data_IF_183405919179
#
_entry.id   IF_183405919179
#
_cell.length_a   1.000
_cell.length_b   1.000
_cell.length_c   1.000
_cell.angle_alpha   90.00
_cell.angle_beta   90.00
_cell.angle_gamma   90.00
#
_symmetry.space_group_name_H-M   'P 1'
#
loop_
_entity.id
_entity.type
_entity.pdbx_description
1 polymer ?
#
# COMPACT_ATOMS: atom_id res chain seq x y z
N UNK A 1 -7.54 5.77 4.09
CA UNK A 1 -6.94 6.23 2.81
C UNK A 1 -5.64 6.65 2.93
N UNK A 2 -5.00 6.36 1.48
CA UNK A 2 -3.53 6.73 1.27
C UNK A 2 -3.69 7.40 0.02
N UNK A 3 -3.30 9.00 -0.35
CA UNK A 3 -3.32 9.17 -1.69
C UNK A 3 -1.70 9.36 -2.02
N UNK A 4 -1.73 8.34 -3.80
CA UNK A 4 -0.40 8.19 -3.82
C UNK A 4 -0.40 8.80 -5.38
N UNK A 5 0.82 9.53 -5.82
CA UNK A 5 1.11 10.35 -7.29
C UNK A 5 1.53 8.98 -8.11
N UNK A 6 1.01 8.90 -9.14
CA UNK A 6 1.45 7.57 -9.86
C UNK A 6 2.13 8.07 -11.32
N UNK A 7 2.27 6.66 -12.15
CA UNK A 7 2.66 7.42 -13.86
C UNK A 7 1.90 8.17 -14.33
N UNK A 8 2.53 9.48 -14.91
CA UNK A 8 2.06 10.48 -15.58
C UNK A 8 0.99 11.69 -14.64
N UNK A 9 1.95 11.43 -13.34
CA UNK A 9 1.09 12.75 -12.35
C UNK A 9 -0.41 12.17 -12.03
N UNK A 10 -0.78 10.97 -12.04
CA UNK A 10 -2.63 10.35 -11.32
C UNK A 10 -2.68 10.06 -9.81
N UNK A 11 -2.94 11.16 -9.69
CA UNK A 11 -3.41 10.69 -7.88
C UNK A 11 -4.31 8.98 -7.90
N UNK A 12 -4.51 8.29 -7.32
CA UNK A 12 -5.09 7.53 -6.95
C UNK A 12 -5.08 7.42 -4.90
N UNK A 13 -6.19 7.18 -4.78
CA UNK A 13 -7.03 6.75 -3.38
C UNK A 13 -6.82 5.57 -3.02
N UNK A 14 -5.98 5.04 -2.24
CA UNK A 14 -6.04 3.86 -1.98
C UNK A 14 -6.28 3.60 -0.55
N UNK A 15 -7.73 2.67 -0.38
CA UNK A 15 -7.84 2.20 0.84
C UNK A 15 -7.39 1.51 1.92
N UNK A 16 -6.94 1.73 3.29
CA UNK A 16 -6.23 1.14 3.94
C UNK A 16 -6.81 0.42 5.43
N UNK A 17 -7.09 -0.62 5.44
CA UNK A 17 -7.85 -1.28 6.81
C UNK A 17 -7.24 -0.84 8.27
N UNK A 18 -7.77 -0.75 9.43
CA UNK A 18 -7.88 -0.16 10.27
C UNK A 18 -6.98 -0.44 11.22
N UNK A 19 -6.35 -2.25 10.52
CA UNK A 19 -5.29 -2.78 11.36
C UNK A 19 -3.82 -2.20 10.80
N UNK A 20 -4.29 -2.08 9.32
CA UNK A 20 -2.68 -1.75 8.68
C UNK A 20 -2.60 -0.14 9.09
N UNK A 21 -3.25 0.59 9.39
CA UNK A 21 -3.55 2.03 9.71
C UNK A 21 -2.78 2.40 11.15
N UNK A 22 -3.29 1.15 11.92
CA UNK A 22 -2.44 0.95 13.45
C UNK A 22 -0.92 0.72 13.17
N UNK A 23 -0.31 -0.48 12.36
CA UNK A 23 0.91 -0.96 12.18
C UNK A 23 1.77 0.46 11.52
N UNK A 24 0.87 1.14 10.64
CA UNK A 24 2.28 2.28 10.21
C UNK A 24 1.86 3.47 11.37
N UNK A 25 0.97 3.79 12.26
CA UNK A 25 0.91 4.61 13.40
C UNK A 25 1.75 4.44 14.04
N UNK A 26 1.80 2.97 14.94
CA UNK A 26 3.21 2.46 15.65
C UNK A 26 4.35 2.45 15.02
N UNK A 27 4.94 2.10 13.70
CA UNK A 27 5.80 2.61 13.22
C UNK A 27 6.36 3.81 12.86
N UNK A 28 5.33 4.77 12.72
CA UNK A 28 5.82 6.08 12.84
C UNK A 28 6.37 6.67 14.29
N UNK A 29 5.76 6.17 15.27
CA UNK A 29 6.33 6.87 16.92
C UNK A 29 7.32 6.30 16.96
N UNK A 30 7.23 5.04 16.58
CA UNK A 30 8.80 4.52 17.20
C UNK A 30 9.77 3.66 16.46
N UNK A 31 9.35 3.01 15.43
CA UNK A 31 10.08 2.54 14.59
C UNK A 31 10.69 3.39 13.76
N UNK A 32 10.42 4.00 12.94
CA UNK A 32 10.91 4.98 11.71
C UNK A 32 11.81 5.80 12.16
N UNK A 33 11.76 6.70 13.68
CA UNK A 33 12.73 6.80 14.60
C UNK A 33 14.05 6.87 14.52
N UNK A 34 13.66 5.42 15.30
CA UNK A 34 14.68 4.32 15.36
C UNK A 34 15.82 3.69 14.19
N UNK A 35 15.07 3.82 13.28
CA UNK A 35 15.94 3.88 11.70
C UNK A 35 16.60 4.99 11.08
N UNK A 36 15.80 6.03 11.61
CA UNK A 36 16.28 7.27 10.65
C UNK A 36 17.79 7.80 11.30
N UNK A 37 17.61 7.15 12.56
CA UNK A 37 18.93 7.60 13.39
C UNK A 37 20.05 6.79 13.14
N UNK A 38 19.65 5.66 12.25
CA UNK A 38 20.79 5.46 11.72
C UNK A 38 21.36 5.45 10.84
N UNK A 39 21.34 6.66 9.88
CA UNK A 39 21.57 7.11 8.36
C UNK A 39 22.44 8.03 9.04
N UNK A 40 23.75 7.53 8.79
CA UNK A 40 25.33 8.22 8.78
C UNK A 40 25.84 9.13 7.95
N UNK A 41 25.37 9.56 7.09
CA UNK A 41 25.87 9.87 5.70
C UNK A 41 24.49 10.76 4.87
N UNK A 42 23.80 10.94 5.67
CA UNK A 42 22.29 12.04 4.66
C UNK A 42 22.58 12.94 5.87
N UNK A 43 22.42 14.22 4.79
CA UNK A 43 22.57 15.92 5.46
C UNK A 43 21.09 15.75 5.84
N UNK A 44 20.01 15.23 5.50
CA UNK A 44 18.76 15.47 5.96
C UNK A 44 18.02 13.83 6.25
N UNK A 45 16.94 13.83 7.12
CA UNK A 45 16.22 12.45 7.17
C UNK A 45 15.45 12.22 5.59
N UNK A 46 15.26 11.10 5.78
CA UNK A 46 14.57 10.52 4.41
C UNK A 46 13.73 10.54 4.85
N UNK A 47 12.66 11.41 3.69
CA UNK A 47 11.15 11.84 3.97
C UNK A 47 10.31 11.30 3.80
N UNK A 48 10.86 9.84 3.07
CA UNK A 48 10.21 8.69 2.57
C UNK A 48 9.18 7.93 3.83
N UNK A 49 8.03 7.41 3.99
CA UNK A 49 7.62 7.09 4.76
C UNK A 49 8.54 5.38 5.88
N UNK A 50 9.25 4.55 4.56
CA UNK A 50 9.29 3.45 5.00
C UNK A 50 10.63 4.02 4.56
N UNK A 51 11.70 3.44 5.58
CA UNK A 51 12.93 3.30 5.64
C UNK A 51 13.56 1.97 5.82
N UNK A 52 14.64 1.57 5.48
CA UNK A 52 15.89 0.35 5.04
C UNK A 52 16.53 0.33 6.12
N UNK A 53 17.26 -0.56 6.95
CA UNK A 53 17.63 -1.17 7.81
C UNK A 53 19.01 0.36 7.84
N UNK A 54 19.60 0.78 7.03
CA UNK A 54 20.71 1.92 7.11
C UNK A 54 19.78 3.09 7.81
N UNK A 55 18.64 3.47 7.32
CA UNK A 55 18.29 5.02 7.36
C UNK A 55 17.65 5.63 6.82
N UNK A 56 18.00 4.97 4.97
CA UNK A 56 17.51 5.75 4.11
C UNK A 56 16.26 5.10 3.70
N UNK A 57 15.17 5.39 2.71
CA UNK A 57 13.81 5.03 2.14
C UNK A 57 14.37 3.13 1.42
N UNK A 58 13.48 3.04 1.87
CA UNK A 58 13.53 1.22 1.34
C UNK A 58 13.76 1.48 -0.22
N UNK A 59 14.17 0.96 -1.19
CA UNK A 59 14.10 0.99 -2.21
C UNK A 59 12.95 -0.27 -3.08
N UNK A 60 12.33 -0.27 -3.81
CA UNK A 60 11.40 -1.13 -4.41
C UNK A 60 11.98 -2.49 -4.14
N UNK A 61 13.60 -2.60 -4.63
CA UNK A 61 14.07 -4.13 -4.75
C UNK A 61 14.62 -4.37 -3.11
N UNK A 62 14.42 -3.76 -2.38
CA UNK A 62 14.77 -3.96 -0.39
C UNK A 62 13.21 -3.93 0.16
N UNK A 63 11.97 -3.67 -0.68
CA UNK A 63 10.74 -3.70 -0.37
C UNK A 63 10.39 -5.37 -1.06
N UNK A 64 10.56 -6.13 -2.10
CA UNK A 64 10.98 -6.97 -2.60
C UNK A 64 11.08 -8.07 -1.76
N UNK A 65 12.87 -7.93 -1.35
CA UNK A 65 13.51 -8.82 -0.87
C UNK A 65 12.85 -9.04 1.04
N UNK A 66 12.32 -7.90 1.65
CA UNK A 66 11.40 -7.88 2.99
C UNK A 66 9.89 -8.62 2.79
N UNK A 67 9.31 -8.76 1.62
CA UNK A 67 8.41 -9.36 1.29
C UNK A 67 8.68 -11.14 1.32
N UNK A 68 9.86 -10.65 0.14
CA UNK A 68 9.73 -12.75 0.05
C UNK A 68 10.34 -13.16 1.64
N UNK A 69 11.07 -12.27 2.29
CA UNK A 69 11.75 -13.28 3.30
C UNK A 69 10.16 -13.36 4.10
N UNK A 70 9.66 -12.28 4.36
CA UNK A 70 8.41 -12.89 5.23
C UNK A 70 7.23 -13.95 5.13
N UNK A 71 7.14 -14.10 3.74
CA UNK A 71 6.75 -15.11 2.76
C UNK A 71 7.23 -16.22 3.05
N UNK A 72 8.57 -16.57 2.91
CA UNK A 72 9.49 -17.78 3.61
C UNK A 72 9.38 -17.96 5.33
N UNK A 73 9.17 -17.28 5.68
CA UNK A 73 9.14 -17.43 7.39
C UNK A 73 7.61 -17.63 7.61
N UNK A 74 6.49 -17.36 6.87
CA UNK A 74 5.19 -17.75 7.09
C UNK A 74 4.73 -18.76 6.47
N UNK A 75 5.81 -20.12 5.80
CA UNK A 75 5.60 -21.37 5.35
C UNK A 75 5.41 -20.97 3.68
N UNK A 76 5.35 -20.40 2.96
CA UNK A 76 4.70 -20.21 2.01
C UNK A 76 5.71 -20.64 1.13
N UNK A 77 5.11 -21.63 0.22
CA UNK A 77 5.64 -22.45 -1.38
C UNK A 77 6.39 -21.62 -2.21
N UNK A 78 5.08 -21.05 -2.59
CA UNK A 78 5.51 -20.10 -3.96
C UNK A 78 6.33 -18.28 -3.04
N UNK A 79 6.90 -17.71 -4.63
CA UNK A 79 7.51 -16.76 -4.46
C UNK A 79 6.40 -15.27 -3.93
N UNK A 80 6.45 -14.96 -2.58
CA UNK A 80 5.73 -14.05 -2.92
C UNK A 80 6.14 -12.51 -3.29
N UNK A 81 5.50 -11.84 -4.22
CA UNK A 81 5.61 -10.65 -4.89
C UNK A 81 4.55 -9.63 -4.83
N UNK A 82 4.78 -8.50 -4.98
CA UNK A 82 4.06 -7.35 -4.86
C UNK A 82 3.22 -7.39 -5.58
N UNK A 83 3.35 -7.96 -7.35
CA UNK A 83 2.09 -8.44 -7.78
C UNK A 83 1.52 -9.54 -7.38
N UNK A 84 1.74 -10.93 -6.61
CA UNK A 84 1.01 -11.62 -5.91
C UNK A 84 -0.06 -11.09 -5.51
N UNK A 85 0.40 -10.49 -4.52
CA UNK A 85 -0.35 -9.36 -3.40
C UNK A 85 -1.65 -8.55 -4.01
N UNK A 86 -1.14 -7.54 -5.47
CA UNK A 86 -1.87 -7.10 -6.05
C UNK A 86 -3.07 -7.97 -6.68
N UNK A 87 -2.18 -9.14 -7.22
CA UNK A 87 -3.80 -9.61 -8.04
C UNK A 87 -4.26 -11.02 -6.82
N UNK A 88 -3.89 -10.92 -5.93
CA UNK A 88 -5.15 -11.46 -4.35
C UNK A 88 -5.57 -10.53 -3.68
N UNK A 89 -5.47 -9.52 -3.99
CA UNK A 89 -6.35 -8.24 -3.29
C UNK A 89 -7.71 -8.33 -4.45
N UNK A 90 -7.14 -7.98 -5.56
CA UNK A 90 -8.41 -8.21 -6.47
C UNK A 90 -9.28 -9.26 -6.45
N UNK A 91 -8.40 -10.48 -6.67
CA UNK A 91 -9.17 -12.25 -6.38
C UNK A 91 -10.18 -12.41 -5.17
N UNK A 92 -9.72 -11.46 -4.00
CA UNK A 92 -10.59 -11.73 -2.73
C UNK A 92 -11.89 -10.86 -3.09
N UNK A 93 -11.67 -9.52 -3.87
CA UNK A 93 -12.32 -8.74 -3.89
C UNK A 93 -14.21 -9.28 -4.50
N UNK A 94 -13.11 -9.30 -5.59
CA UNK A 94 -13.83 -10.21 -6.89
C UNK A 94 -14.70 -11.27 -6.01
N UNK A 95 -14.37 -12.31 -6.01
CA UNK A 95 -14.80 -13.45 -5.00
C UNK A 95 -16.00 -13.36 -4.05
N UNK A 96 -16.05 -11.97 -3.40
CA UNK A 96 -17.13 -11.61 -1.94
C UNK A 96 -18.09 -10.59 -2.55
N UNK A 97 -18.07 -10.64 -4.31
CA UNK A 97 -18.75 -9.67 -5.55
C UNK A 97 -18.87 -7.92 -5.01
N UNK A 98 -17.25 -7.70 -5.27
CA UNK A 98 -17.20 -6.71 -5.42
C UNK A 98 -17.27 -5.75 -6.87
N UNK A 99 -17.53 -5.06 -7.08
CA UNK A 99 -17.65 -4.50 -8.63
C UNK A 99 -16.61 -4.23 -8.92
N UNK A 100 -15.90 -4.83 -10.18
CA UNK A 100 -14.73 -5.19 -10.95
C UNK A 100 -14.56 -3.94 -11.25
N UNK A 101 -14.99 -2.47 -11.53
CA UNK A 101 -15.40 -1.23 -11.46
C UNK A 101 -14.58 -0.12 -10.47
N UNK A 102 -14.71 -0.75 -9.62
CA UNK A 102 -14.09 -0.14 -8.08
C UNK A 102 -12.65 -0.81 -7.91
N UNK A 103 -12.96 -2.39 -8.09
CA UNK A 103 -11.57 -3.28 -7.79
C UNK A 103 -10.63 -2.67 -8.96
N UNK A 104 -10.85 -1.84 -10.29
CA UNK A 104 -9.89 -1.25 -11.53
C UNK A 104 -9.42 0.25 -10.67
N UNK A 105 -10.42 1.06 -9.68
CA UNK A 105 -9.94 2.02 -9.46
C UNK A 105 -8.82 2.11 -7.94
N UNK A 106 -9.14 1.47 -7.08
CA UNK A 106 -8.16 1.12 -6.38
C UNK A 106 -7.03 0.39 -7.02
N UNK A 107 -6.93 -0.44 -7.85
CA UNK A 107 -5.55 -0.85 -8.48
C UNK A 107 -5.07 0.06 -9.21
N UNK A 108 -5.59 1.50 -9.16
CA UNK A 108 -5.40 2.34 -10.59
C UNK A 108 -5.15 1.94 -11.97
N UNK A 109 -6.12 0.80 -12.75
CA UNK A 109 -5.78 0.75 -14.00
C UNK A 109 -6.94 1.21 -14.91
N UNK A 110 -7.85 2.46 -14.24
CA UNK A 110 -8.85 2.63 -14.74
C UNK A 110 -8.02 3.73 -15.72
N UNK A 111 -7.86 3.90 -16.65
CA UNK A 111 -7.60 5.37 -17.44
C UNK A 111 -8.79 6.14 -17.29
N UNK A 112 -8.24 7.17 -16.26
CA UNK A 112 -10.12 8.06 -15.87
C UNK A 112 -8.97 9.31 -16.58
N UNK A 113 -9.75 9.17 -17.67
CA UNK A 113 -9.62 10.45 -18.86
C UNK A 113 -9.67 11.60 -18.15
N UNK A 114 -10.76 11.62 -16.90
CA UNK A 114 -11.53 13.09 -16.81
C UNK A 114 -10.79 13.13 -15.55
N UNK A 115 -10.25 14.40 -15.55
CA UNK A 115 -10.43 14.82 -14.33
C UNK A 115 -11.57 14.86 -13.25
N UNK A 116 -11.94 13.57 -12.58
CA UNK A 116 -13.05 13.96 -12.47
C UNK A 116 -12.80 14.04 -10.41
N UNK A 117 -12.43 15.33 -10.07
CA UNK A 117 -12.39 15.18 -8.97
C UNK A 117 -12.48 14.76 -8.01
N UNK A 118 -11.55 13.94 -7.04
CA UNK A 118 -12.18 12.74 -5.86
C UNK A 118 -13.13 13.46 -5.10
N UNK A 119 -14.00 13.15 -5.21
CA UNK A 119 -15.01 13.71 -4.31
C UNK A 119 -15.44 12.92 -3.18
N UNK A 120 -15.48 13.67 -2.13
CA UNK A 120 -15.81 12.72 -1.06
C UNK A 120 -16.53 11.61 -1.23
N UNK A 121 -17.49 11.54 -1.98
CA UNK A 121 -18.52 10.68 -2.81
C UNK A 121 -18.04 9.40 -3.29
N UNK A 122 -16.49 9.93 -4.17
CA UNK A 122 -16.07 8.45 -4.14
C UNK A 122 -14.84 7.75 -2.96
N UNK A 123 -14.44 8.48 -2.75
CA UNK A 123 -13.71 8.12 -1.21
C UNK A 123 -14.79 7.65 -0.31
N UNK A 124 -16.08 7.67 0.12
CA UNK A 124 -16.91 7.09 0.69
C UNK A 124 -17.55 5.68 0.20
N UNK A 125 -17.43 5.87 -1.09
CA UNK A 125 -17.84 4.15 -2.11
C UNK A 125 -16.45 3.44 -2.28
N UNK A 126 -15.46 3.67 -2.33
CA UNK A 126 -14.02 3.01 -2.61
C UNK A 126 -13.89 2.10 -1.29
N UNK A 127 -13.88 2.86 0.14
CA UNK A 127 -14.15 2.66 1.22
C UNK A 127 -15.13 1.75 1.73
N UNK A 128 -16.10 2.03 1.62
CA UNK A 128 -17.57 1.04 1.49
C UNK A 128 -17.54 -0.54 0.94
N UNK A 129 -16.66 -0.31 -0.18
CA UNK A 129 -16.59 -1.47 -0.96
C UNK A 129 -15.40 -2.07 -0.32
N UNK A 130 -14.38 -2.07 0.11
CA UNK A 130 -12.85 -2.18 0.78
C UNK A 130 -13.48 -2.54 1.97
N UNK A 131 -14.33 -2.22 2.79
CA UNK A 131 -14.84 -2.68 4.32
C UNK A 131 -15.97 -3.89 3.90
N UNK A 132 -16.33 -3.84 2.97
CA UNK A 132 -17.84 -4.99 2.78
C UNK A 132 -17.15 -6.18 2.52
N UNK A 133 -15.96 -6.18 1.73
CA UNK A 133 -15.57 -7.14 0.67
C UNK A 133 -14.13 -7.50 1.11
N UNK A 134 -13.47 -6.53 1.43
CA UNK A 134 -11.73 -7.38 2.15
C UNK A 134 -11.65 -8.15 3.38
N UNK A 135 -11.13 -9.15 3.17
CA UNK A 135 -11.22 -10.04 4.23
C UNK A 135 -10.56 -9.16 5.52
N UNK A 136 -9.60 -8.17 5.52
CA UNK A 136 -8.98 -7.57 6.57
C UNK A 136 -8.90 -6.41 6.37
N UNK A 137 -10.55 -5.71 6.49
CA UNK A 137 -10.91 -4.52 6.66
C UNK A 137 -10.78 -3.74 7.86
#
# INVERSE_FOLDING_TARGET
>A
YLTCVGKGNKERLIPIGAQAAEWVRRYQRSGRAALASRARALPRADPRLFLNARGGGISRVGFWKVLTAYGRRAGLTSALSPHVLRHSFATHLLERGADLRAIQMMLGHADLSTTQIYTHVLEARLRSVYERFHPRA
#
